data_IF_328034285018
#
_entry.id   IF_328034285018
#
_cell.length_a   1.000
_cell.length_b   1.000
_cell.length_c   1.000
_cell.angle_alpha   90.00
_cell.angle_beta   90.00
_cell.angle_gamma   90.00
#
_symmetry.space_group_name_H-M   'P 1'
#
loop_
_entity.id
_entity.type
_entity.pdbx_description
1 polymer ?
#
# COMPACT_ATOMS: atom_id res chain seq x y z
N UNK A 1 32.57 -19.73 12.80
CA UNK A 1 31.02 -19.17 12.95
C UNK A 1 31.12 -17.69 12.44
N UNK A 2 30.72 -17.93 11.02
CA UNK A 2 30.01 -16.52 11.05
C UNK A 2 28.82 -16.01 10.99
N UNK A 3 28.86 -14.87 12.15
CA UNK A 3 27.38 -14.41 12.39
C UNK A 3 26.83 -13.90 11.54
N UNK A 4 26.21 -14.25 10.73
CA UNK A 4 25.06 -13.99 10.05
C UNK A 4 24.46 -12.34 9.83
N UNK A 5 25.34 -11.16 9.70
CA UNK A 5 24.90 -10.01 9.90
C UNK A 5 22.99 -10.22 9.86
N UNK A 6 22.42 -9.46 10.75
CA UNK A 6 21.30 -9.12 10.64
C UNK A 6 21.00 -8.13 9.66
N UNK A 7 20.42 -8.28 8.98
CA UNK A 7 20.03 -6.99 7.76
C UNK A 7 19.14 -6.31 8.95
N UNK A 8 19.95 -5.22 9.06
CA UNK A 8 19.15 -3.84 9.89
C UNK A 8 18.36 -3.55 8.62
N UNK A 9 17.30 -3.51 8.36
CA UNK A 9 16.38 -3.08 7.40
C UNK A 9 15.61 -1.31 8.26
N UNK A 10 16.05 -0.56 7.67
CA UNK A 10 15.44 0.88 8.11
C UNK A 10 13.98 1.23 7.46
N UNK A 11 13.63 1.53 8.70
CA UNK A 11 11.97 1.45 8.75
C UNK A 11 11.01 3.13 8.78
N UNK A 12 10.05 3.56 8.39
CA UNK A 12 9.29 4.27 9.34
C UNK A 12 8.07 4.48 9.51
N UNK A 13 7.55 5.16 10.17
CA UNK A 13 6.12 4.97 10.84
C UNK A 13 5.03 6.18 10.23
N UNK A 14 4.31 5.83 9.18
CA UNK A 14 3.51 6.86 8.68
C UNK A 14 2.00 6.63 9.14
N UNK A 15 1.78 7.75 9.12
CA UNK A 15 -0.41 8.16 9.48
C UNK A 15 -0.57 8.36 8.04
N UNK A 16 -1.47 8.00 8.08
CA UNK A 16 -2.41 8.24 7.02
C UNK A 16 -4.15 7.29 6.74
N UNK A 17 -5.12 7.97 6.68
CA UNK A 17 -6.45 7.91 7.07
C UNK A 17 -6.70 7.70 8.04
N UNK A 18 -6.02 7.86 9.38
CA UNK A 18 -6.67 7.90 10.49
C UNK A 18 -5.53 6.64 11.04
N UNK A 19 -4.80 5.96 10.37
CA UNK A 19 -3.95 4.39 10.97
C UNK A 19 -2.51 4.78 10.30
N UNK A 20 -2.14 4.06 11.68
CA UNK A 20 -0.42 4.24 11.57
C UNK A 20 -0.06 2.93 10.67
N UNK A 21 1.05 3.00 10.03
CA UNK A 21 1.75 1.77 9.38
C UNK A 21 3.25 2.16 9.12
N UNK A 22 3.80 0.39 9.24
CA UNK A 22 5.20 0.72 9.50
C UNK A 22 5.64 0.11 7.99
N UNK A 23 6.01 0.61 7.47
CA UNK A 23 6.52 0.86 6.19
C UNK A 23 8.46 0.78 6.07
N UNK A 24 8.78 -0.08 4.75
CA UNK A 24 9.91 -0.25 4.38
C UNK A 24 10.46 0.14 3.34
N UNK A 25 11.29 0.14 2.32
CA UNK A 25 11.68 0.29 0.76
C UNK A 25 11.27 -0.46 0.33
N UNK A 26 10.53 -0.64 -1.06
CA UNK A 26 9.75 -1.80 -1.78
C UNK A 26 8.58 -2.15 -1.52
N UNK A 27 8.10 -2.11 0.05
CA UNK A 27 7.07 -2.79 0.57
C UNK A 27 5.84 -2.60 0.03
N UNK A 28 4.77 -3.41 -0.43
CA UNK A 28 3.67 -3.06 -0.67
C UNK A 28 2.41 -3.20 -0.12
N UNK A 29 1.76 -1.91 0.56
CA UNK A 29 0.58 -1.74 1.22
C UNK A 29 -0.78 -1.82 0.70
N UNK A 30 -1.32 -2.27 1.31
CA UNK A 30 -2.93 -1.43 1.18
C UNK A 30 -3.30 -0.87 2.18
N UNK A 31 -3.49 0.48 1.58
CA UNK A 31 -4.22 1.80 2.53
C UNK A 31 -5.46 1.77 2.55
N UNK A 32 -6.20 2.99 3.03
CA UNK A 32 -7.35 3.62 2.69
C UNK A 32 -7.31 4.41 1.21
N UNK A 33 -8.46 4.51 0.74
CA UNK A 33 -8.33 5.72 -0.72
C UNK A 33 -8.24 6.55 -0.70
N UNK A 34 -7.05 6.82 -1.08
CA UNK A 34 -6.20 8.16 -1.88
C UNK A 34 -6.97 8.34 -3.39
N UNK A 35 -7.63 9.76 -3.22
CA UNK A 35 -7.63 10.24 -4.17
C UNK A 35 -6.66 10.70 -5.70
N UNK A 36 -5.83 9.69 -5.67
CA UNK A 36 -4.62 9.56 -6.80
C UNK A 36 -5.27 9.09 -7.86
N UNK A 37 -4.21 9.20 -9.17
CA UNK A 37 -4.48 8.18 -10.19
C UNK A 37 -3.58 7.38 -10.18
N UNK A 38 -3.45 6.01 -10.59
CA UNK A 38 -2.76 4.97 -11.11
C UNK A 38 -1.75 5.23 -11.41
N UNK A 39 -0.78 4.86 -10.91
CA UNK A 39 1.26 5.27 -11.59
C UNK A 39 1.66 6.48 -11.03
N UNK A 40 0.55 7.10 -10.21
CA UNK A 40 1.10 8.77 -9.81
C UNK A 40 1.30 8.26 -8.16
N UNK A 41 2.58 9.32 -8.21
CA UNK A 41 3.69 9.52 -6.63
C UNK A 41 3.23 10.00 -5.99
N UNK A 42 2.84 9.66 -4.59
CA UNK A 42 2.45 10.31 -3.63
C UNK A 42 3.34 10.58 -2.45
N UNK A 43 3.29 11.61 -1.85
CA UNK A 43 4.34 11.89 -1.13
C UNK A 43 3.77 12.31 0.98
N UNK A 44 4.35 11.56 1.48
CA UNK A 44 3.33 11.56 3.30
C UNK A 44 4.07 12.26 3.79
N UNK A 45 4.05 13.26 4.45
CA UNK A 45 4.73 13.91 5.56
C UNK A 45 4.03 13.89 6.63
N UNK A 46 3.33 12.92 7.00
CA UNK A 46 3.20 12.77 8.66
C UNK A 46 3.75 11.27 8.64
N UNK A 47 5.15 11.32 9.14
CA UNK A 47 6.10 10.32 9.38
C UNK A 47 6.19 10.89 11.03
N UNK A 48 5.71 9.83 11.61
CA UNK A 48 5.92 9.87 13.43
C UNK A 48 7.19 9.11 13.82
N UNK A 49 7.70 8.35 13.23
CA UNK A 49 8.76 7.61 13.50
C UNK A 49 9.78 7.31 12.45
N UNK A 50 10.85 7.45 12.68
CA UNK A 50 12.00 7.31 11.11
C UNK A 50 12.78 6.80 11.99
N UNK A 51 13.29 5.47 11.57
CA UNK A 51 14.75 4.22 12.48
C UNK A 51 15.31 4.00 11.18
N UNK A 52 16.79 4.50 11.00
CA UNK A 52 17.90 4.13 9.98
C UNK A 52 18.77 3.06 11.01
N UNK A 53 19.97 2.44 10.77
CA UNK A 53 20.54 1.44 11.41
C UNK A 53 21.03 1.51 12.60
N UNK A 54 21.16 2.70 12.49
CA UNK A 54 22.23 3.35 13.70
C UNK A 54 21.39 4.48 14.64
N UNK A 55 20.47 5.35 14.48
CA UNK A 55 19.60 6.30 14.85
C UNK A 55 18.07 5.95 14.59
N UNK A 56 17.29 6.04 15.90
CA UNK A 56 15.84 5.97 15.64
C UNK A 56 15.21 7.43 16.09
N UNK A 57 14.77 7.82 15.81
CA UNK A 57 14.00 9.38 15.55
C UNK A 57 12.51 9.53 15.83
N UNK A 58 12.23 9.83 16.94
CA UNK A 58 10.96 9.43 17.23
C UNK A 58 9.97 10.87 17.32
N UNK A 59 9.05 11.26 16.42
CA UNK A 59 8.60 12.74 16.31
C UNK A 59 7.65 13.04 17.50
N UNK A 60 7.58 14.55 18.13
CA UNK A 60 6.59 15.08 18.30
C UNK A 60 5.66 16.13 18.09
N UNK A 61 4.68 15.55 17.55
CA UNK A 61 4.30 14.37 17.45
C UNK A 61 4.62 13.79 15.96
N UNK A 62 5.25 14.94 15.06
CA UNK A 62 6.21 14.33 13.64
C UNK A 62 7.29 14.31 13.58
N UNK A 63 8.09 13.45 12.84
CA UNK A 63 9.40 14.01 12.65
C UNK A 63 9.47 15.15 11.39
N UNK A 64 10.09 16.40 12.16
CA UNK A 64 9.79 17.66 11.26
C UNK A 64 11.20 17.15 9.76
N UNK A 65 10.34 17.53 8.92
CA UNK A 65 10.80 17.37 7.32
C UNK A 65 11.78 15.76 6.84
N UNK A 66 11.26 14.85 7.45
CA UNK A 66 11.16 13.90 7.12
C UNK A 66 9.87 13.07 6.09
N UNK A 67 10.10 12.56 5.07
CA UNK A 67 9.27 12.43 4.12
C UNK A 67 8.53 11.02 3.70
N UNK A 68 8.05 10.03 3.02
CA UNK A 68 7.95 9.13 2.56
C UNK A 68 7.20 9.24 0.81
N UNK A 69 7.70 8.61 0.36
CA UNK A 69 6.96 8.50 -1.30
C UNK A 69 7.22 7.09 -1.82
N UNK A 70 5.73 7.29 -2.21
CA UNK A 70 4.93 5.80 -2.84
C UNK A 70 4.07 5.80 -4.04
N UNK A 71 4.21 4.49 -4.91
CA UNK A 71 3.61 4.89 -6.26
C UNK A 71 2.57 4.07 -5.71
N UNK A 72 1.07 4.64 -6.54
CA UNK A 72 0.09 4.27 -6.81
C UNK A 72 -0.02 2.69 -7.74
N UNK A 73 -0.15 1.87 -7.34
CA UNK A 73 -0.23 0.85 -8.38
C UNK A 73 -1.32 0.68 -8.73
N UNK A 74 -2.71 0.53 -7.66
CA UNK A 74 -4.02 -0.28 -8.18
C UNK A 74 -5.04 0.52 -7.08
N UNK A 75 -6.07 0.72 -6.90
CA UNK A 75 -7.42 0.80 -6.17
C UNK A 75 -8.04 -0.26 -6.80
N UNK A 76 -8.19 -1.16 -5.46
CA UNK A 76 -8.79 -2.39 -5.02
C UNK A 76 -9.77 -1.97 -4.33
N UNK A 77 -11.05 -3.59 -4.54
CA UNK A 77 -12.28 -3.17 -3.58
C UNK A 77 -11.86 -4.53 -2.83
N UNK A 78 -12.19 -4.23 -1.01
CA UNK A 78 -12.21 -5.49 -0.37
C UNK A 78 -13.21 -6.23 -0.64
N UNK A 79 -13.28 -7.92 -0.34
CA UNK A 79 -14.54 -8.49 -0.33
C UNK A 79 -15.72 -8.18 0.53
N UNK A 80 -16.92 -8.52 0.18
CA UNK A 80 -18.19 -7.80 0.67
C UNK A 80 -18.38 -8.46 1.83
N UNK A 81 -18.63 -7.53 3.12
CA UNK A 81 -18.93 -7.99 4.45
C UNK A 81 -20.14 -8.00 4.35
N UNK A 82 -21.27 -9.01 4.70
CA UNK A 82 -22.50 -8.63 5.12
C UNK A 82 -23.02 -8.42 6.20
N UNK A 83 -23.32 -7.53 6.57
CA UNK A 83 -23.87 -7.11 7.72
C UNK A 83 -25.11 -7.64 7.93
N UNK A 84 -25.33 -8.06 9.04
CA UNK A 84 -26.93 -8.38 9.53
C UNK A 84 -27.40 -7.98 10.65
N UNK A 85 -28.67 -7.72 10.99
CA UNK A 85 -29.32 -6.63 11.72
C UNK A 85 -30.67 -7.58 12.18
N UNK A 86 -30.80 -8.15 13.08
CA UNK A 86 -32.03 -9.03 13.26
C UNK A 86 -32.25 -8.39 14.87
N UNK A 87 -33.83 -7.99 14.75
CA UNK A 87 -34.34 -7.34 16.50
C UNK A 87 -34.95 -9.03 16.80
N UNK A 88 -34.98 -8.86 18.32
CA UNK A 88 -35.30 -10.56 18.87
C UNK A 88 -36.98 -10.73 18.43
N UNK A 89 -37.98 -9.65 18.73
CA UNK A 89 -38.78 -10.02 18.36
C UNK A 89 -39.46 -8.98 17.24
N UNK A 90 -40.45 -9.02 16.28
CA UNK A 90 -41.48 -8.01 15.27
C UNK A 90 -40.39 -9.06 14.08
N UNK A 91 -39.79 -9.91 13.92
CA UNK A 91 -39.72 -10.32 12.67
C UNK A 91 -38.77 -9.51 11.69
N UNK A 92 -38.01 -8.48 13.03
CA UNK A 92 -37.61 -7.64 11.85
C UNK A 92 -35.88 -7.91 11.07
N UNK A 93 -35.39 -7.73 9.72
CA UNK A 93 -34.67 -8.97 9.36
C UNK A 93 -33.88 -7.50 8.68
N UNK A 94 -32.24 -7.19 8.49
CA UNK A 94 -31.97 -6.52 7.32
C UNK A 94 -30.42 -6.68 7.38
N UNK A 95 -29.98 -7.12 5.98
CA UNK A 95 -28.91 -7.46 5.30
C UNK A 95 -28.55 -6.12 4.85
N UNK A 96 -27.38 -5.48 4.96
CA UNK A 96 -26.44 -4.67 4.38
C UNK A 96 -24.86 -5.38 3.67
N UNK A 97 -24.66 -4.83 2.52
CA UNK A 97 -23.41 -5.29 2.53
C UNK A 97 -22.65 -3.84 2.33
N UNK A 98 -21.45 -4.01 2.76
CA UNK A 98 -20.19 -3.06 2.51
C UNK A 98 -19.44 -3.81 2.40
N UNK A 99 -18.06 -2.48 1.04
CA UNK A 99 -17.36 -3.45 0.73
C UNK A 99 -16.32 -2.19 0.82
N UNK A 100 -15.42 -2.31 0.98
CA UNK A 100 -14.18 -1.16 1.43
C UNK A 100 -13.22 -1.04 0.31
N UNK A 101 -13.26 0.46 -0.18
CA UNK A 101 -12.14 0.66 -1.53
C UNK A 101 -10.66 1.16 -0.75
N UNK A 102 -9.52 0.24 -0.94
CA UNK A 102 -8.71 1.03 -0.63
C UNK A 102 -7.69 1.10 -2.02
N UNK A 103 -6.17 2.02 -1.38
CA UNK A 103 -5.44 1.89 -2.40
C UNK A 103 -4.10 1.23 -1.99
N UNK A 104 -3.51 0.38 -3.23
CA UNK A 104 -2.68 -0.54 -3.04
C UNK A 104 -1.07 0.97 -3.65
N UNK A 105 -0.60 1.02 -2.54
CA UNK A 105 0.62 1.43 -3.00
C UNK A 105 2.24 0.77 -2.90
N UNK A 106 3.22 0.71 -3.15
CA UNK A 106 4.53 0.48 -3.14
C UNK A 106 5.64 1.99 -2.69
N UNK A 107 6.01 1.90 -1.44
CA UNK A 107 6.83 2.45 -1.09
C UNK A 107 8.48 2.56 -1.99
N UNK A 108 8.34 4.12 -2.53
CA UNK A 108 9.77 3.96 -3.38
C UNK A 108 10.67 4.68 -2.67
N UNK A 109 10.55 5.52 -1.68
CA UNK A 109 11.81 6.10 -1.23
C UNK A 109 11.45 7.02 0.43
N UNK A 110 12.06 6.69 1.58
CA UNK A 110 12.44 7.16 2.29
C UNK A 110 13.54 8.05 3.09
N UNK A 111 12.50 9.86 3.02
CA UNK A 111 13.55 10.53 2.90
C UNK A 111 13.68 11.51 4.46
N UNK A 112 14.71 11.67 5.18
CA UNK A 112 14.52 11.99 6.31
C UNK A 112 14.73 13.71 6.43
N UNK A 113 15.23 14.26 7.14
CA UNK A 113 15.70 15.53 7.37
C UNK A 113 16.47 16.05 6.67
N UNK A 114 15.97 16.84 5.82
CA UNK A 114 17.30 17.72 4.98
C UNK A 114 16.73 16.77 3.39
N UNK A 115 16.08 16.22 3.13
CA UNK A 115 16.09 15.45 1.77
C UNK A 115 17.39 14.40 1.62
N UNK A 116 17.84 13.88 2.39
CA UNK A 116 18.66 12.55 2.79
C UNK A 116 17.60 11.23 2.74
N UNK A 117 18.54 10.25 1.72
CA UNK A 117 17.60 9.37 1.29
C UNK A 117 18.22 8.13 2.23
N UNK A 118 16.98 7.92 3.49
CA UNK A 118 17.66 6.74 4.08
C UNK A 118 17.33 5.05 3.44
N UNK A 119 16.30 5.39 2.46
CA UNK A 119 16.48 3.74 1.82
C UNK A 119 15.64 3.84 0.46
N UNK A 120 15.88 3.48 -0.52
CA UNK A 120 15.63 3.59 -1.60
C UNK A 120 15.52 2.14 -2.47
N UNK A 121 13.65 2.07 -2.58
CA UNK A 121 13.34 0.69 -3.31
C UNK A 121 13.82 0.59 -4.83
N UNK A 122 14.22 -0.88 -5.55
CA UNK A 122 14.62 -1.24 -6.47
C UNK A 122 12.70 -0.94 -7.05
N UNK A 123 12.59 -0.08 -7.73
CA UNK A 123 11.19 -0.23 -9.04
C UNK A 123 10.91 -1.90 -9.33
N UNK A 124 9.73 -2.40 -8.93
CA UNK A 124 9.72 -3.66 -9.56
C UNK A 124 8.68 -3.16 -10.52
N UNK A 125 9.18 -2.75 -11.56
CA UNK A 125 7.85 -2.71 -12.87
C UNK A 125 6.98 -4.06 -12.76
N UNK A 126 5.90 -4.10 -12.87
CA UNK A 126 5.09 -4.74 -12.94
C UNK A 126 4.56 -5.13 -14.80
N UNK A 127 5.44 -6.67 -15.10
CA UNK A 127 5.35 -6.31 -16.63
C UNK A 127 3.69 -6.42 -16.86
N UNK A 128 3.33 -5.73 -18.03
CA UNK A 128 1.79 -6.01 -18.37
C UNK A 128 2.00 -7.48 -18.63
N UNK A 129 0.44 -7.81 -18.14
CA UNK A 129 0.20 -9.10 -18.31
C UNK A 129 -0.10 -9.15 -20.04
N UNK A 130 0.68 -10.02 -20.59
CA UNK A 130 0.57 -10.64 -22.03
C UNK A 130 -0.91 -10.67 -22.05
N UNK A 131 -1.66 -9.79 -22.84
CA UNK A 131 -3.16 -10.40 -23.65
C UNK A 131 -2.38 -11.73 -24.67
N UNK A 132 -3.36 -12.81 -23.96
CA UNK A 132 -3.24 -13.86 -24.63
C UNK A 132 -4.41 -13.45 -25.60
N UNK A 133 -3.75 -13.25 -26.90
CA UNK A 133 -4.51 -13.49 -28.62
C UNK A 133 -5.54 -14.62 -28.39
N UNK A 134 -6.49 -14.37 -28.07
CA UNK A 134 -7.79 -15.24 -28.61
C UNK A 134 -7.46 -15.70 -30.26
N UNK A 135 -6.21 -16.46 -30.75
CA UNK A 135 -6.72 -17.39 -31.82
C UNK A 135 -7.99 -17.53 -32.22
N UNK A 136 -8.74 -16.92 -32.76
CA UNK A 136 -10.27 -17.10 -33.93
C UNK A 136 -9.55 -18.05 -34.88
N UNK A 137 -10.22 -19.26 -34.14
CA UNK A 137 -9.98 -20.22 -35.01
C UNK A 137 -11.46 -20.37 -36.04
N UNK A 138 -10.94 -19.84 -37.09
CA UNK A 138 -12.19 -19.80 -38.32
C UNK A 138 -11.58 -21.06 -38.76
N UNK A 139 -12.74 -22.05 -38.45
CA UNK A 139 -12.86 -23.93 -39.76
C UNK A 139 -13.89 -22.65 -40.45
N UNK A 140 -13.61 -22.74 -41.49
CA UNK A 140 -14.18 -22.92 -42.65
C UNK A 140 -14.92 -24.21 -42.64
N UNK A 141 -16.21 -24.30 -42.74
CA UNK A 141 -17.03 -25.20 -43.16
C UNK A 141 -16.87 -25.58 -44.36
N UNK A 142 -16.62 -26.10 -45.08
CA UNK A 142 -16.56 -26.55 -46.82
C UNK A 142 -17.26 -27.76 -47.12
N UNK A 143 -18.59 -27.91 -47.41
CA UNK A 143 -19.45 -28.82 -48.37
C UNK A 143 -20.01 -29.35 -47.08
#
# INVERSE_FOLDING_TARGET
MEIKKRDFMSFAIIETGGKQYKVTASKILEIEKLNAKVGETIKFDNVLLLSDDKNTEVGSPKVNGATVEAKLLDNVKDRTVLIFHKRRRKHSRKKNGHRQRHSKIQITKILAKGGKIIDEAKIIEKKKPIKKEKKVIKKEAKK
#
